data_IF_653415736897
#
_entry.id   IF_653415736897
#
_cell.length_a   1.000
_cell.length_b   1.000
_cell.length_c   1.000
_cell.angle_alpha   90.00
_cell.angle_beta   90.00
_cell.angle_gamma   90.00
#
_symmetry.space_group_name_H-M   'P 1'
#
loop_
_entity.id
_entity.type
_entity.pdbx_description
1 polymer ?
#
# COMPACT_ATOMS: atom_id res chain seq x y z
N UNK A 1 -5.93 29.50 8.13
CA UNK A 1 -4.96 28.17 8.82
C UNK A 1 -5.07 26.83 8.11
N UNK A 2 -4.08 26.12 7.61
CA UNK A 2 -4.24 25.00 6.69
C UNK A 2 -4.77 23.93 7.74
N UNK A 3 -5.85 23.28 6.84
CA UNK A 3 -6.04 22.03 7.68
C UNK A 3 -4.79 20.84 7.96
N UNK A 4 -4.94 20.11 9.08
CA UNK A 4 -4.29 19.64 9.32
C UNK A 4 -4.27 17.92 8.63
N UNK A 5 -3.35 17.26 8.17
CA UNK A 5 -3.58 15.94 7.76
C UNK A 5 -3.19 14.64 7.56
N UNK A 6 -3.48 13.56 7.96
CA UNK A 6 -2.78 12.31 8.07
C UNK A 6 -2.26 11.87 6.02
N UNK A 7 -1.30 11.42 6.24
CA UNK A 7 -0.71 11.15 4.75
C UNK A 7 0.20 9.68 4.45
N UNK A 8 -0.02 8.82 3.96
CA UNK A 8 1.09 7.88 3.61
C UNK A 8 1.19 7.83 2.24
N UNK A 9 2.14 7.43 2.00
CA UNK A 9 3.05 7.55 0.77
C UNK A 9 3.33 6.18 0.26
N UNK A 10 2.86 5.21 -0.59
CA UNK A 10 3.96 4.19 -0.99
C UNK A 10 3.98 4.34 -2.46
N UNK A 11 5.74 4.12 -2.81
CA UNK A 11 5.95 4.04 -4.30
C UNK A 11 6.83 2.06 -4.21
N UNK A 12 6.30 1.87 -5.51
CA UNK A 12 7.59 0.40 -5.80
C UNK A 12 8.19 0.39 -7.14
N UNK A 13 8.69 -0.23 -7.44
CA UNK A 13 9.10 -0.15 -9.62
C UNK A 13 8.62 -1.14 -10.11
N UNK A 14 7.92 -1.83 -9.19
CA UNK A 14 7.22 -3.22 -9.38
C UNK A 14 5.67 -2.97 -9.69
N UNK A 15 5.30 -2.38 -8.65
CA UNK A 15 3.80 -1.92 -8.46
C UNK A 15 3.27 -0.40 -8.40
N UNK A 16 2.22 -0.67 -8.91
CA UNK A 16 1.60 0.93 -8.45
C UNK A 16 1.48 1.80 -7.07
N UNK A 17 1.67 3.20 -7.29
CA UNK A 17 2.07 3.50 -6.40
C UNK A 17 0.73 3.74 -5.83
N UNK A 18 0.30 3.97 -4.31
CA UNK A 18 -1.02 4.39 -3.46
C UNK A 18 -0.50 5.23 -2.72
N UNK A 19 -1.68 6.30 -2.15
CA UNK A 19 -1.61 7.04 -1.33
C UNK A 19 -2.90 7.23 -0.30
N UNK A 20 -3.09 6.75 1.20
CA UNK A 20 -3.93 7.43 1.79
C UNK A 20 -3.82 8.91 2.80
N UNK A 21 -4.42 9.57 2.84
CA UNK A 21 -5.11 10.95 3.36
C UNK A 21 -6.19 11.01 3.95
N UNK A 22 -6.16 11.52 4.78
CA UNK A 22 -7.13 11.70 6.10
C UNK A 22 -7.34 13.56 6.63
N UNK A 23 -8.39 14.16 6.25
CA UNK A 23 -8.16 15.59 6.74
C UNK A 23 -8.66 15.67 8.32
N UNK A 24 -8.09 16.23 9.17
CA UNK A 24 -8.19 16.36 10.38
C UNK A 24 -9.07 17.88 11.07
N UNK A 25 -9.38 17.68 11.87
CA UNK A 25 -9.84 18.83 12.62
C UNK A 25 -9.35 20.03 12.64
N UNK A 26 -9.19 21.15 12.95
CA UNK A 26 -8.38 22.40 13.16
C UNK A 26 -8.82 22.31 14.87
N UNK A 27 -7.45 22.61 16.09
CA UNK A 27 -7.78 22.71 17.21
C UNK A 27 -6.67 23.83 17.08
N UNK A 28 -7.43 24.23 18.15
CA UNK A 28 -6.66 25.90 18.74
C UNK A 28 -5.56 25.37 20.23
N UNK A 29 -4.96 26.08 20.08
CA UNK A 29 -3.87 26.15 21.35
C UNK A 29 -4.83 26.30 22.55
N UNK A 30 -5.95 27.38 22.80
CA UNK A 30 -6.89 27.25 23.67
C UNK A 30 -7.83 26.54 23.68
N UNK A 31 -8.02 25.40 22.87
CA UNK A 31 -9.10 24.43 22.63
C UNK A 31 -8.86 23.67 24.12
N UNK A 32 -10.40 23.10 24.57
CA UNK A 32 -10.96 22.21 25.60
C UNK A 32 -10.07 20.83 25.81
N UNK A 33 -10.53 20.64 27.01
CA UNK A 33 -9.88 18.90 26.87
C UNK A 33 -10.46 18.21 26.40
N UNK A 34 -12.10 18.02 26.26
CA UNK A 34 -12.74 17.63 25.62
C UNK A 34 -12.78 17.64 24.01
N UNK A 35 -12.28 18.96 23.40
CA UNK A 35 -11.99 19.37 21.77
C UNK A 35 -10.80 18.40 21.77
N UNK A 36 -9.61 18.43 22.31
CA UNK A 36 -8.60 17.71 22.25
C UNK A 36 -8.59 16.11 22.16
N UNK A 37 -9.25 15.92 23.28
CA UNK A 37 -10.06 14.20 23.23
C UNK A 37 -10.45 13.93 22.15
N UNK A 38 -11.57 14.57 21.81
CA UNK A 38 -12.18 14.44 20.41
C UNK A 38 -11.01 14.75 19.25
N UNK A 39 -10.13 15.24 18.97
CA UNK A 39 -9.20 15.13 18.22
C UNK A 39 -8.38 13.85 18.39
N UNK A 40 -7.75 14.10 18.97
CA UNK A 40 -7.02 12.46 19.57
C UNK A 40 -7.89 11.24 19.15
N UNK A 41 -9.19 11.44 19.21
CA UNK A 41 -9.87 10.13 18.85
C UNK A 41 -9.89 10.20 17.30
N UNK A 42 -10.43 11.14 16.87
CA UNK A 42 -10.52 11.42 15.53
C UNK A 42 -9.14 10.94 14.87
N UNK A 43 -7.82 11.51 15.25
CA UNK A 43 -6.88 10.93 14.89
C UNK A 43 -6.35 9.26 15.04
N UNK A 44 -7.04 8.68 16.04
CA UNK A 44 -6.54 7.28 16.16
C UNK A 44 -7.51 6.77 15.30
N UNK A 45 -8.72 6.87 14.94
CA UNK A 45 -9.46 6.47 13.54
C UNK A 45 -8.55 6.22 12.26
N UNK A 46 -8.43 7.53 12.03
CA UNK A 46 -7.80 7.78 11.04
C UNK A 46 -6.27 6.99 10.62
N UNK A 47 -5.71 6.61 11.83
CA UNK A 47 -4.56 5.84 11.73
C UNK A 47 -4.73 4.00 11.27
N UNK A 48 -6.09 3.80 12.41
CA UNK A 48 -6.44 2.17 12.12
C UNK A 48 -6.78 2.53 10.76
N UNK A 49 -7.45 3.26 9.85
CA UNK A 49 -8.17 3.20 8.95
C UNK A 49 -6.82 3.22 7.57
N UNK A 50 -6.07 3.87 7.85
CA UNK A 50 -4.85 3.96 6.94
C UNK A 50 -3.94 2.69 7.12
N UNK A 51 -3.74 2.05 8.28
CA UNK A 51 -3.37 0.87 8.58
C UNK A 51 -4.34 -0.46 8.12
N UNK A 52 -5.37 -0.43 8.16
CA UNK A 52 -6.04 -1.36 7.43
C UNK A 52 -6.01 -1.58 6.24
N UNK A 53 -5.74 0.00 5.39
CA UNK A 53 -5.53 0.15 4.20
C UNK A 53 -4.50 -0.37 3.58
N UNK A 54 -3.72 -0.13 4.03
CA UNK A 54 -2.11 -0.36 3.63
C UNK A 54 -1.98 -1.84 3.93
N UNK A 55 -2.66 -2.58 4.78
CA UNK A 55 -2.05 -4.15 5.12
C UNK A 55 -2.81 -4.68 3.75
N UNK A 56 -4.06 -3.88 3.21
CA UNK A 56 -5.62 -4.87 2.28
C UNK A 56 -4.31 -4.53 1.05
N UNK A 57 -3.89 -3.85 0.23
CA UNK A 57 -3.09 -2.80 -0.60
C UNK A 57 -2.06 -3.88 -0.78
N UNK A 58 -1.10 -4.26 0.59
CA UNK A 58 -0.18 -4.80 0.50
C UNK A 58 0.03 -6.27 0.02
N UNK A 59 -1.14 -6.83 1.10
CA UNK A 59 -1.70 -7.90 0.96
C UNK A 59 -2.31 -8.45 -0.70
N UNK A 60 -2.86 -7.45 -1.47
CA UNK A 60 -3.58 -7.65 -2.81
C UNK A 60 -2.76 -7.90 -3.37
N UNK A 61 -1.33 -7.55 -3.61
CA UNK A 61 -0.43 -7.47 -4.38
C UNK A 61 0.50 -8.25 -4.01
N UNK A 62 0.97 -8.68 -2.58
CA UNK A 62 1.41 -10.42 -2.88
C UNK A 62 0.93 -11.37 -2.96
N UNK A 63 -0.55 -11.26 -2.95
CA UNK A 63 -0.99 -12.02 -3.73
C UNK A 63 -0.99 -11.96 -5.21
N UNK A 64 -0.83 -11.12 -6.02
CA UNK A 64 -0.50 -10.79 -7.63
C UNK A 64 1.03 -11.50 -7.91
N UNK A 65 1.90 -10.82 -6.93
CA UNK A 65 2.85 -11.47 -7.28
C UNK A 65 3.50 -13.02 -7.00
N UNK A 66 3.12 -13.58 -6.29
CA UNK A 66 2.92 -14.81 -6.05
C UNK A 66 2.05 -15.33 -7.59
N UNK A 67 1.16 -14.94 -7.96
CA UNK A 67 0.31 -16.05 -9.25
C UNK A 67 1.17 -15.24 -10.45
N UNK A 68 1.93 -13.97 -10.28
CA UNK A 68 3.23 -13.64 -11.48
C UNK A 68 4.03 -14.62 -11.69
N UNK A 69 4.76 -15.24 -10.70
CA UNK A 69 6.23 -15.84 -10.13
C UNK A 69 5.59 -17.38 -10.86
N UNK A 70 4.20 -17.93 -10.09
CA UNK A 70 3.88 -18.97 -10.46
C UNK A 70 3.58 -19.63 -12.09
N UNK A 71 3.55 -18.35 -12.69
CA UNK A 71 3.24 -18.11 -14.09
C UNK A 71 4.04 -17.86 -15.11
N UNK A 72 5.03 -17.79 -14.26
CA UNK A 72 6.66 -17.76 -14.50
C UNK A 72 7.64 -19.13 -14.82
N UNK A 73 7.35 -19.78 -13.45
CA UNK A 73 7.37 -20.81 -13.40
C UNK A 73 6.94 -21.81 -14.00
N UNK A 74 5.57 -22.06 -14.40
CA UNK A 74 4.98 -22.79 -15.43
C UNK A 74 5.74 -22.72 -16.93
N UNK A 75 6.13 -21.46 -17.28
CA UNK A 75 6.66 -21.16 -18.47
C UNK A 75 8.06 -22.28 -18.64
N UNK A 76 8.79 -22.09 -17.43
CA UNK A 76 10.26 -21.93 -17.66
C UNK A 76 10.10 -24.09 -17.13
N UNK A 77 9.46 -24.74 -17.05
CA UNK A 77 8.84 -25.61 -17.00
C UNK A 77 8.48 -26.36 -18.29
N UNK A 78 7.53 -25.44 -18.82
CA UNK A 78 7.15 -26.21 -20.08
C UNK A 78 8.37 -25.70 -21.36
N UNK A 79 9.24 -24.87 -21.16
CA UNK A 79 10.32 -24.98 -22.44
C UNK A 79 11.51 -25.82 -22.03
N UNK A 80 11.51 -26.28 -20.44
CA UNK A 80 12.50 -27.27 -19.97
C UNK A 80 12.64 -28.81 -21.00
N UNK A 81 11.52 -28.81 -22.38
CA UNK A 81 11.42 -30.51 -23.18
C UNK A 81 12.19 -29.54 -24.20
N UNK A 82 11.85 -28.73 -24.65
CA UNK A 82 12.08 -28.22 -26.18
C UNK A 82 14.11 -27.69 -25.71
N UNK A 83 14.65 -28.84 -26.51
CA UNK A 83 16.39 -28.32 -26.63
C UNK A 83 16.08 -27.38 -27.71
N UNK A 84 16.54 -25.88 -27.50
CA UNK A 84 17.07 -24.63 -27.74
C UNK A 84 18.54 -25.16 -28.51
N UNK A 85 18.21 -26.24 -29.69
CA UNK A 85 19.12 -25.96 -31.14
C UNK A 85 20.01 -24.76 -31.21
N UNK A 86 20.61 -24.32 -30.42
CA UNK A 86 21.88 -23.17 -30.91
C UNK A 86 22.27 -23.88 -32.08
N UNK A 87 21.86 -23.24 -33.34
CA UNK A 87 22.37 -23.15 -34.54
C UNK A 87 23.65 -22.57 -34.58
N UNK A 88 24.46 -23.01 -34.64
CA UNK A 88 25.67 -22.54 -34.61
C UNK A 88 25.56 -21.63 -36.17
N UNK A 89 26.08 -20.77 -36.36
CA UNK A 89 26.59 -20.26 -37.27
C UNK A 89 28.02 -19.08 -37.77
#
# INVERSE_FOLDING_TARGET
MSQPTLTAYYTSPESEPFQVSHTLSVISSTASTTDKASYLKALRASIAETQSTINQELTARMEQDKARDAAAEAKEEENYGEEVVEEED
#
